data_IF_039787230060
#
_entry.id   IF_039787230060
#
_cell.length_a   1.000
_cell.length_b   1.000
_cell.length_c   1.000
_cell.angle_alpha   90.00
_cell.angle_beta   90.00
_cell.angle_gamma   90.00
#
_symmetry.space_group_name_H-M   'P 1'
#
loop_
_entity.id
_entity.type
_entity.pdbx_description
1 polymer ?
#
# COMPACT_ATOMS: atom_id res chain seq x y z
N UNK A 1 -10.70 -3.84 -4.25
CA UNK A 1 -11.75 -2.33 -4.63
C UNK A 1 -10.35 -1.42 -4.89
N UNK A 2 -10.86 -0.46 -5.94
CA UNK A 2 -10.04 0.52 -6.39
C UNK A 2 -10.51 1.96 -6.86
N UNK A 3 -10.46 2.80 -6.39
CA UNK A 3 -10.61 4.40 -6.42
C UNK A 3 -9.76 5.49 -6.42
N UNK A 4 -10.37 5.90 -8.16
CA UNK A 4 -9.50 6.69 -8.73
C UNK A 4 -9.85 8.32 -8.32
N UNK A 5 -9.23 9.13 -8.14
CA UNK A 5 -9.09 10.52 -8.19
C UNK A 5 -9.12 11.00 -6.97
N UNK A 6 -9.16 10.39 -5.76
CA UNK A 6 -9.06 10.74 -4.15
C UNK A 6 -8.66 12.07 -3.91
N UNK A 7 -8.63 13.10 -3.54
CA UNK A 7 -8.37 14.20 -3.11
C UNK A 7 -7.84 14.20 -1.61
N UNK A 8 -8.55 13.26 -0.52
CA UNK A 8 -8.48 12.91 0.59
C UNK A 8 -9.55 11.87 1.34
N UNK A 9 -8.79 11.86 2.63
CA UNK A 9 -9.42 10.67 3.25
C UNK A 9 -10.23 11.17 4.87
N UNK A 10 -11.00 11.70 4.80
CA UNK A 10 -12.19 11.52 6.39
C UNK A 10 -11.22 10.84 7.12
N UNK A 11 -10.98 10.74 8.40
CA UNK A 11 -10.53 9.66 9.29
C UNK A 11 -12.12 8.76 10.06
N UNK A 12 -13.10 8.56 8.98
CA UNK A 12 -13.70 7.61 9.61
C UNK A 12 -13.52 6.80 8.37
N UNK A 13 -12.99 7.08 7.14
CA UNK A 13 -12.66 6.86 5.73
C UNK A 13 -11.20 5.70 6.20
N UNK A 14 -10.54 6.51 6.74
CA UNK A 14 -9.55 5.91 6.90
C UNK A 14 -9.19 4.31 8.13
N UNK A 15 -10.27 4.69 8.92
CA UNK A 15 -10.09 3.73 10.02
C UNK A 15 -10.82 2.85 9.05
N UNK A 16 -11.94 2.51 8.68
CA UNK A 16 -12.86 1.25 7.50
C UNK A 16 -11.43 1.19 6.35
N UNK A 17 -10.60 1.56 6.37
CA UNK A 17 -9.67 1.03 5.19
C UNK A 17 -8.69 0.36 6.43
N UNK A 18 -8.43 0.54 7.33
CA UNK A 18 -7.77 -0.29 7.99
C UNK A 18 -7.97 -1.38 8.40
N UNK A 19 -9.48 -1.31 8.73
CA UNK A 19 -10.52 -2.40 8.90
C UNK A 19 -10.62 -3.85 7.60
N UNK A 20 -10.50 -2.83 6.69
CA UNK A 20 -10.36 -3.71 5.34
C UNK A 20 -9.34 -4.43 5.11
N UNK A 21 -7.95 -4.00 5.34
CA UNK A 21 -6.58 -3.96 4.62
C UNK A 21 -6.24 -5.49 5.97
N UNK A 22 -6.69 -5.30 7.15
CA UNK A 22 -6.57 -6.67 7.47
C UNK A 22 -7.61 -7.43 8.51
N UNK A 23 -8.61 -7.11 7.80
CA UNK A 23 -9.84 -8.40 7.75
C UNK A 23 -10.66 -7.83 9.57
N UNK A 24 -10.23 -6.63 9.98
CA UNK A 24 -11.48 -6.45 10.92
C UNK A 24 -12.35 -6.21 10.50
N UNK A 25 -13.73 -7.50 11.39
CA UNK A 25 -14.99 -7.05 11.06
C UNK A 25 -15.51 -5.76 10.95
N UNK A 26 -17.04 -4.87 10.81
CA UNK A 26 -17.67 -4.23 11.47
C UNK A 26 -18.89 -4.61 11.20
N UNK A 27 -19.73 -4.10 11.95
CA UNK A 27 -21.11 -4.45 12.79
C UNK A 27 -21.94 -3.22 11.86
N UNK A 28 -22.96 -3.35 11.09
CA UNK A 28 -23.99 -2.83 11.01
C UNK A 28 -25.45 -2.98 11.47
N UNK A 29 -25.64 -1.99 11.46
CA UNK A 29 -26.98 -2.18 12.43
C UNK A 29 -28.02 -2.50 10.84
N UNK A 30 -29.11 -3.45 11.19
CA UNK A 30 -29.57 -4.29 10.27
C UNK A 30 -30.88 -2.80 9.63
N UNK A 31 -31.27 -2.19 8.60
CA UNK A 31 -32.15 -1.33 8.77
C UNK A 31 -34.05 -2.01 8.96
N UNK A 32 -34.70 -1.68 9.13
CA UNK A 32 -35.91 -2.29 9.74
C UNK A 32 -36.31 -3.20 10.54
N UNK A 33 -35.14 -3.48 11.63
CA UNK A 33 -34.66 -4.29 12.54
C UNK A 33 -34.66 -4.06 13.63
N UNK A 34 -35.18 -4.08 14.99
CA UNK A 34 -34.60 -3.33 16.60
C UNK A 34 -33.37 -4.03 17.10
N UNK A 35 -32.98 -5.05 16.60
CA UNK A 35 -32.14 -5.79 17.35
C UNK A 35 -31.01 -6.84 16.66
N UNK A 36 -31.21 -6.62 14.60
CA UNK A 36 -30.25 -7.31 14.43
C UNK A 36 -28.92 -6.75 13.73
N UNK A 37 -28.08 -7.23 14.14
CA UNK A 37 -26.68 -6.74 13.68
C UNK A 37 -25.72 -7.52 12.12
N UNK A 38 -25.66 -6.97 11.39
CA UNK A 38 -25.07 -7.61 10.07
C UNK A 38 -23.60 -7.14 9.83
N UNK A 39 -22.85 -8.43 10.26
CA UNK A 39 -21.08 -8.37 10.72
C UNK A 39 -20.62 -8.65 8.87
N UNK A 40 -20.45 -7.41 8.48
CA UNK A 40 -19.54 -7.93 7.43
C UNK A 40 -18.08 -7.67 7.74
N UNK A 41 -17.59 -8.79 7.81
CA UNK A 41 -16.03 -9.60 7.97
C UNK A 41 -15.27 -9.78 6.61
N UNK A 42 -14.75 -9.06 6.28
CA UNK A 42 -13.62 -8.91 4.70
C UNK A 42 -11.93 -8.36 4.90
N UNK A 43 -11.44 -8.77 4.40
CA UNK A 43 -9.79 -8.51 4.21
C UNK A 43 -9.82 -8.03 2.50
N UNK A 44 -9.75 -7.07 1.60
CA UNK A 44 -9.79 -6.75 0.49
C UNK A 44 -8.95 -5.33 0.42
N UNK A 45 -7.94 -6.28 -0.72
CA UNK A 45 -6.63 -5.52 -1.03
C UNK A 45 -7.73 -3.57 -1.60
N UNK A 46 -7.16 -2.72 -1.38
CA UNK A 46 -7.36 -1.22 -2.09
C UNK A 46 -6.11 -0.73 -2.52
N UNK A 47 -6.46 -0.23 -3.93
CA UNK A 47 -5.96 1.03 -4.33
C UNK A 47 -6.68 2.13 -4.21
N UNK A 48 -5.73 3.15 -3.71
CA UNK A 48 -6.23 4.77 -3.78
C UNK A 48 -4.99 5.12 -4.82
N UNK A 49 -5.51 6.24 -5.69
CA UNK A 49 -5.24 7.08 -6.77
C UNK A 49 -5.51 8.34 -6.40
N UNK A 50 -4.48 9.51 -6.76
CA UNK A 50 -5.30 10.33 -6.43
C UNK A 50 -3.66 11.17 -6.64
N UNK A 51 -3.47 12.72 -6.65
CA UNK A 51 -2.63 13.68 -7.53
C UNK A 51 -1.93 13.80 -5.82
N UNK A 52 -2.79 14.16 -4.82
CA UNK A 52 -2.34 15.04 -3.60
C UNK A 52 -2.41 13.78 -2.41
N UNK A 53 -1.21 14.06 -1.77
CA UNK A 53 -1.06 13.21 -0.25
C UNK A 53 -2.49 12.50 0.11
N UNK A 54 -3.04 11.37 0.04
CA UNK A 54 -3.92 10.70 0.58
C UNK A 54 -3.68 10.39 1.96
N UNK A 55 -2.82 9.76 2.13
CA UNK A 55 -2.82 8.95 3.45
C UNK A 55 -2.01 10.03 4.37
N UNK A 56 -2.54 10.58 5.35
CA UNK A 56 -2.16 11.42 6.01
C UNK A 56 -2.01 10.95 7.49
N UNK A 57 -2.62 9.57 7.68
CA UNK A 57 -2.80 9.14 8.81
C UNK A 57 -1.73 7.94 9.17
N UNK A 58 -0.87 7.96 10.36
CA UNK A 58 0.04 7.12 10.64
C UNK A 58 -0.50 5.53 10.44
N UNK A 59 -1.43 5.30 11.02
CA UNK A 59 -2.34 3.91 11.23
C UNK A 59 -2.29 3.42 9.84
N UNK A 60 -2.69 4.21 9.13
CA UNK A 60 -3.16 3.63 7.75
C UNK A 60 -1.90 3.57 6.40
N UNK A 61 -0.88 4.95 7.09
CA UNK A 61 0.37 4.12 6.30
C UNK A 61 1.04 3.59 6.68
N UNK A 62 1.10 2.66 7.59
CA UNK A 62 1.70 1.92 8.36
C UNK A 62 1.54 0.26 7.45
N UNK A 63 -0.29 0.42 6.91
CA UNK A 63 -0.84 -0.66 6.38
C UNK A 63 -0.84 -0.50 5.00
N UNK A 64 0.23 0.46 4.40
CA UNK A 64 -0.27 1.03 2.76
C UNK A 64 1.48 0.81 2.47
N UNK A 65 1.41 0.33 0.89
CA UNK A 65 2.75 0.79 -0.08
C UNK A 65 2.34 1.73 -0.95
N UNK A 66 3.23 3.14 -1.26
CA UNK A 66 3.19 4.26 -1.86
C UNK A 66 3.78 4.11 -3.21
N UNK A 67 3.21 3.93 -4.35
CA UNK A 67 3.84 4.22 -5.69
C UNK A 67 3.38 5.25 -5.93
N UNK A 68 4.40 6.27 -6.65
CA UNK A 68 4.92 7.76 -6.86
C UNK A 68 5.01 7.46 -8.91
N UNK A 69 4.15 8.03 -9.17
CA UNK A 69 4.49 7.89 -10.73
C UNK A 69 4.48 9.53 -11.28
N UNK A 70 5.80 9.53 -12.08
CA UNK A 70 6.67 10.55 -12.86
C UNK A 70 5.20 11.06 -13.82
N UNK A 71 5.40 12.35 -13.95
CA UNK A 71 4.60 12.61 -14.86
C UNK A 71 4.96 12.32 -16.14
N UNK A 72 4.07 11.90 -17.40
CA UNK A 72 4.45 11.26 -18.85
C UNK A 72 4.70 13.04 -19.69
N UNK A 73 6.31 13.23 -19.81
CA UNK A 73 6.18 13.81 -20.70
C UNK A 73 5.31 14.40 -21.87
N UNK A 74 4.90 15.62 -22.01
CA UNK A 74 4.23 15.84 -23.41
C UNK A 74 4.82 15.28 -24.91
N UNK A 75 6.00 14.60 -24.90
CA UNK A 75 6.22 14.10 -26.09
C UNK A 75 6.18 12.61 -25.83
N UNK A 76 6.30 11.93 -25.14
CA UNK A 76 6.01 10.83 -24.44
C UNK A 76 4.33 10.06 -24.57
N UNK A 77 3.33 11.44 -24.64
CA UNK A 77 2.01 10.83 -24.68
C UNK A 77 1.45 10.21 -25.77
N UNK A 78 0.57 9.38 -25.38
CA UNK A 78 0.06 8.35 -26.57
C UNK A 78 -1.44 8.45 -25.79
N UNK A 79 -1.97 8.42 -27.50
CA UNK A 79 -3.89 7.84 -27.51
C UNK A 79 -4.11 6.74 -26.66
N UNK A 80 -5.25 6.96 -25.64
CA UNK A 80 -5.24 5.96 -25.04
C UNK A 80 -5.69 4.54 -25.81
N UNK A 81 -6.36 4.84 -26.92
CA UNK A 81 -6.09 3.36 -27.82
C UNK A 81 -5.22 2.15 -28.31
N UNK A 82 -4.06 3.20 -28.19
CA UNK A 82 -2.51 2.86 -28.58
C UNK A 82 -2.11 2.04 -27.08
N UNK A 83 -2.57 2.73 -26.15
CA UNK A 83 -1.94 2.29 -24.83
C UNK A 83 -2.49 0.75 -24.46
N UNK A 84 -4.01 0.90 -24.94
CA UNK A 84 -4.83 -0.39 -24.55
C UNK A 84 -4.65 -1.36 -25.72
N UNK A 85 -4.48 -1.48 -26.85
CA UNK A 85 -3.22 -2.15 -27.59
C UNK A 85 -2.26 -2.67 -27.26
N UNK A 86 -1.43 -1.92 -26.91
CA UNK A 86 -0.13 -2.59 -26.35
C UNK A 86 -0.14 -3.08 -25.11
N UNK A 87 -1.11 -2.50 -24.20
CA UNK A 87 -1.31 -3.43 -22.93
C UNK A 87 -1.88 -5.13 -23.10
N UNK A 88 -2.76 -5.00 -23.92
CA UNK A 88 -3.49 -6.30 -24.72
C UNK A 88 -2.76 -7.93 -25.18
N UNK A 89 -1.50 -6.74 -26.30
CA UNK A 89 -0.20 -7.78 -26.42
C UNK A 89 0.31 -8.30 -25.09
N UNK A 90 0.95 -7.57 -23.84
CA UNK A 90 1.25 -7.75 -23.30
C UNK A 90 1.24 -8.91 -22.07
N UNK A 91 -0.85 -8.42 -21.86
CA UNK A 91 -1.76 -8.74 -20.90
C UNK A 91 -0.84 -10.72 -20.26
N UNK A 92 -0.89 -11.32 -21.54
CA UNK A 92 -0.45 -12.88 -21.11
C UNK A 92 0.72 -12.99 -20.77
N UNK A 93 1.75 -12.09 -21.14
CA UNK A 93 3.07 -12.52 -20.50
C UNK A 93 3.09 -11.63 -19.18
N UNK A 94 2.57 -10.63 -18.80
CA UNK A 94 2.79 -10.20 -17.54
C UNK A 94 1.47 -11.17 -16.75
N UNK A 95 0.81 -11.63 -16.56
CA UNK A 95 0.02 -12.78 -16.12
C UNK A 95 0.86 -13.87 -16.08
N UNK A 96 1.43 -14.14 -16.82
CA UNK A 96 2.79 -15.39 -17.20
C UNK A 96 3.79 -15.05 -15.38
N UNK A 97 4.00 -14.05 -16.03
CA UNK A 97 5.16 -13.40 -14.82
C UNK A 97 4.84 -13.45 -13.50
N UNK A 98 3.44 -13.24 -12.97
CA UNK A 98 2.53 -12.89 -11.95
C UNK A 98 2.57 -14.35 -11.17
N UNK A 99 2.01 -15.08 -11.90
CA UNK A 99 1.99 -16.92 -11.67
C UNK A 99 2.92 -17.12 -11.45
N UNK A 100 4.26 -16.98 -12.05
CA UNK A 100 5.40 -17.78 -11.24
C UNK A 100 6.20 -17.32 -10.69
N UNK A 101 5.13 -15.31 -10.27
CA UNK A 101 5.99 -15.19 -9.03
C UNK A 101 4.92 -15.73 -7.18
N UNK A 102 3.83 -15.88 -8.03
CA UNK A 102 3.12 -16.90 -7.27
C UNK A 102 3.55 -18.13 -6.90
N UNK A 103 4.18 -19.11 -7.58
CA UNK A 103 4.77 -19.90 -7.38
C UNK A 103 5.68 -20.11 -6.81
N UNK A 104 6.77 -19.59 -6.97
CA UNK A 104 8.23 -19.20 -5.99
C UNK A 104 7.43 -19.38 -4.73
N UNK A 105 6.64 -17.75 -4.65
CA UNK A 105 6.29 -17.73 -2.87
C UNK A 105 5.22 -18.52 -2.52
N UNK A 106 4.58 -19.47 -3.01
CA UNK A 106 4.04 -20.76 -2.26
C UNK A 106 5.77 -21.72 -1.87
N UNK A 107 6.41 -21.50 -2.78
CA UNK A 107 7.72 -22.59 -2.85
C UNK A 107 8.20 -22.17 -1.50
N UNK A 108 8.80 -21.16 -1.63
CA UNK A 108 9.89 -20.06 -0.90
C UNK A 108 9.15 -19.33 0.59
N UNK A 109 7.75 -19.19 0.54
CA UNK A 109 7.21 -18.82 2.07
C UNK A 109 7.77 -19.67 3.56
N UNK A 110 7.52 -20.88 3.21
CA UNK A 110 8.19 -21.87 4.82
C UNK A 110 9.32 -22.00 5.08
N UNK A 111 10.25 -21.37 3.98
CA UNK A 111 11.76 -20.96 4.26
C UNK A 111 12.22 -19.60 4.31
N UNK A 112 11.03 -18.38 3.82
CA UNK A 112 11.66 -17.17 3.82
C UNK A 112 11.67 -16.08 5.52
N UNK A 113 12.52 -16.00 6.05
CA UNK A 113 12.90 -14.55 7.25
C UNK A 113 13.30 -13.64 6.67
N UNK A 114 12.41 -12.86 7.94
CA UNK A 114 12.96 -11.23 7.81
C UNK A 114 13.80 -10.68 9.04
N UNK A 115 14.70 -10.02 8.55
CA UNK A 115 15.69 -9.40 10.46
C UNK A 115 14.40 -8.87 11.48
N UNK A 116 13.37 -8.25 10.56
CA UNK A 116 12.51 -7.65 11.27
C UNK A 116 10.97 -7.69 10.74
N UNK A 117 10.21 -7.80 11.48
CA UNK A 117 8.73 -8.13 11.18
C UNK A 117 8.04 -6.29 10.65
N UNK A 118 7.36 -5.94 9.59
CA UNK A 118 6.40 -4.89 9.78
C UNK A 118 5.33 -5.12 10.56
N UNK A 119 4.79 -4.34 10.68
CA UNK A 119 3.14 -4.56 10.63
C UNK A 119 2.13 -5.19 9.84
N UNK A 120 2.51 -5.15 8.63
CA UNK A 120 1.92 -5.75 7.58
C UNK A 120 3.03 -7.50 7.31
N UNK A 121 3.13 -8.27 8.56
CA UNK A 121 4.12 -8.99 8.57
C UNK A 121 4.13 -10.11 7.34
N UNK A 122 2.84 -10.62 7.38
CA UNK A 122 2.54 -11.70 6.20
C UNK A 122 2.37 -11.02 4.79
N UNK A 123 2.02 -10.14 4.11
CA UNK A 123 2.40 -9.34 3.40
C UNK A 123 4.15 -9.48 2.77
N UNK A 124 5.09 -9.03 4.06
CA UNK A 124 6.37 -8.65 3.59
C UNK A 124 7.10 -9.98 3.25
N UNK A 125 6.43 -11.40 4.25
CA UNK A 125 7.05 -12.53 4.13
C UNK A 125 6.89 -13.04 2.71
N UNK A 126 5.28 -13.04 2.47
CA UNK A 126 4.77 -13.32 1.03
C UNK A 126 5.40 -12.45 -0.45
N UNK A 127 5.37 -11.41 -0.15
CA UNK A 127 6.17 -10.41 -1.14
C UNK A 127 7.89 -10.73 -1.33
N UNK A 128 8.47 -10.77 -0.19
CA UNK A 128 10.44 -11.17 -0.23
C UNK A 128 10.18 -12.57 -0.77
N UNK A 129 9.09 -13.63 -0.41
CA UNK A 129 9.01 -14.84 -0.96
C UNK A 129 9.07 -15.04 -2.59
N UNK A 130 8.13 -14.00 -3.02
CA UNK A 130 7.32 -13.85 -4.30
C UNK A 130 8.81 -13.56 -5.14
N UNK A 131 9.80 -12.75 -4.67
CA UNK A 131 10.51 -11.77 -5.40
C UNK A 131 11.56 -12.03 -6.08
N UNK A 132 12.15 -13.70 -6.24
CA UNK A 132 13.08 -14.07 -7.01
C UNK A 132 12.72 -14.65 -8.18
N UNK A 133 10.88 -14.53 -8.59
CA UNK A 133 10.83 -14.92 -9.61
C UNK A 133 10.93 -13.56 -10.86
N UNK A 134 11.47 -12.65 -10.21
CA UNK A 134 11.27 -11.04 -10.49
C UNK A 134 12.50 -10.29 -10.68
N UNK A 135 13.19 -10.84 -9.61
CA UNK A 135 13.95 -9.78 -8.98
C UNK A 135 15.14 -10.55 -8.11
N UNK A 136 16.34 -10.05 -7.90
CA UNK A 136 17.32 -10.52 -6.86
C UNK A 136 16.84 -10.22 -5.72
N UNK A 137 17.04 -11.72 -4.71
CA UNK A 137 16.95 -11.62 -3.33
C UNK A 137 17.22 -10.63 -2.85
N UNK A 138 16.19 -9.73 -1.85
CA UNK A 138 16.33 -8.85 -0.94
C UNK A 138 16.20 -7.29 -1.71
N UNK A 139 15.51 -7.44 -2.88
CA UNK A 139 15.25 -5.99 -3.67
C UNK A 139 13.65 -5.76 -2.99
N UNK A 140 13.09 -6.28 -2.92
CA UNK A 140 11.20 -6.13 -2.46
C UNK A 140 11.79 -5.90 -0.99
N UNK A 141 12.72 -6.27 -0.50
CA UNK A 141 12.76 -5.44 1.39
C UNK A 141 13.10 -4.24 1.28
N UNK A 142 14.37 -4.12 0.61
CA UNK A 142 15.02 -3.11 0.40
C UNK A 142 13.90 -2.03 0.38
N UNK A 143 13.52 -2.19 -0.95
CA UNK A 143 12.14 -1.41 -1.70
C UNK A 143 11.27 -0.70 -0.35
N UNK A 144 10.83 -1.99 -0.20
CA UNK A 144 9.36 -1.53 1.06
C UNK A 144 10.05 -0.75 2.21
N UNK A 145 10.96 -1.12 2.82
CA UNK A 145 11.79 -0.51 4.12
C UNK A 145 11.91 0.92 3.92
N UNK A 146 12.67 1.42 2.24
CA UNK A 146 12.44 2.67 1.86
C UNK A 146 11.44 3.31 2.04
N UNK A 147 10.51 2.86 1.60
CA UNK A 147 8.95 3.06 1.23
C UNK A 147 8.29 3.48 1.98
N UNK A 148 8.62 2.47 3.03
CA UNK A 148 7.80 3.13 4.68
C UNK A 148 8.72 4.17 5.23
N UNK A 149 9.90 4.51 5.16
CA UNK A 149 10.71 5.19 6.07
C UNK A 149 10.22 6.30 5.32
N UNK A 150 10.10 7.08 3.96
CA UNK A 150 9.55 7.81 3.12
C UNK A 150 7.76 8.39 3.54
N UNK A 151 7.33 7.19 3.68
CA UNK A 151 5.79 7.26 4.03
C UNK A 151 5.65 8.12 5.60
N UNK A 152 6.49 7.67 6.44
CA UNK A 152 6.67 8.30 7.97
C UNK A 152 7.10 9.31 7.73
N UNK A 153 8.16 10.22 7.11
CA UNK A 153 8.59 11.05 6.63
C UNK A 153 7.39 12.16 6.01
N UNK A 154 6.73 11.61 5.01
CA UNK A 154 5.64 12.87 5.26
C UNK A 154 4.36 12.55 5.86
N UNK A 155 4.15 11.62 7.04
CA UNK A 155 3.28 12.08 7.96
C UNK A 155 3.64 12.83 8.96
N UNK A 156 4.84 13.15 9.25
CA UNK A 156 5.66 13.94 9.84
C UNK A 156 5.71 15.65 9.37
N UNK A 157 6.03 15.37 7.95
CA UNK A 157 5.94 16.86 7.47
C UNK A 157 4.44 17.38 7.16
N UNK A 158 3.56 16.26 7.22
CA UNK A 158 2.06 16.80 7.21
C UNK A 158 1.72 17.02 8.68
N UNK A 159 2.20 17.04 9.74
CA UNK A 159 2.07 17.77 11.33
C UNK A 159 2.60 18.74 11.07
N UNK A 160 1.93 19.83 11.57
CA UNK A 160 2.68 21.64 11.79
C UNK A 160 3.64 21.03 12.88
N UNK A 161 2.90 20.72 13.86
CA UNK A 161 3.17 20.34 14.93
C UNK A 161 4.79 19.49 15.54
N UNK A 162 5.04 17.95 14.72
CA UNK A 162 5.65 17.26 14.80
C UNK A 162 6.73 17.96 13.86
N UNK A 163 6.68 18.22 12.64
CA UNK A 163 7.79 19.40 11.90
C UNK A 163 8.17 20.37 12.69
N UNK A 164 7.71 21.16 13.38
CA UNK A 164 8.16 21.87 14.16
C UNK A 164 9.76 21.56 15.45
N UNK A 165 8.53 20.23 16.18
CA UNK A 165 9.42 19.55 17.36
C UNK A 165 10.28 18.61 16.59
N UNK A 166 10.46 18.42 14.79
CA UNK A 166 11.93 17.36 14.77
C UNK A 166 12.99 18.82 14.39
N UNK A 167 12.26 19.61 13.60
CA UNK A 167 13.31 20.93 13.63
C UNK A 167 14.25 21.44 14.32
N UNK A 168 13.00 21.73 16.04
CA UNK A 168 13.84 21.85 17.21
C UNK A 168 15.00 21.04 17.51
N UNK A 169 14.65 19.47 17.41
CA UNK A 169 15.49 18.44 17.90
C UNK A 169 16.81 18.57 17.12
N UNK A 170 16.56 18.47 15.60
CA UNK A 170 17.87 18.49 14.85
C UNK A 170 18.92 19.42 14.99
N UNK A 171 18.54 20.92 15.49
CA UNK A 171 19.34 21.95 16.12
C UNK A 171 19.92 21.39 17.38
N UNK A 172 19.90 20.45 17.92
CA UNK A 172 20.02 19.67 19.11
C UNK A 172 20.95 18.78 19.54
N UNK A 173 21.80 19.03 20.24
CA UNK A 173 22.96 17.34 19.75
C UNK A 173 22.86 16.88 21.25
N UNK A 174 22.22 17.76 22.37
CA UNK A 174 21.82 17.15 23.78
C UNK A 174 20.61 17.55 23.92
N UNK A 175 20.24 16.74 25.16
CA UNK A 175 18.79 17.22 26.23
C UNK A 175 19.04 17.13 27.41
#
# INVERSE_FOLDING_TARGET
LAFDNVSGLPSWISDTLCRLATGGGFAVRQLYTDQDEVLFDAARPVILNGIEDIVTRPDLADRAVFLTLEAIPEERRRPEAELWAAFETERPKILGMLLDAVVMGLKLLPETRLERLPRMADFALWASACETAIWPSGTFWSAYCGNRDEAVENVIEADPVAAAVRAVMAERTEW
#
